data_IF_625886897120
#
_entry.id   IF_625886897120
#
_cell.length_a   1.000
_cell.length_b   1.000
_cell.length_c   1.000
_cell.angle_alpha   90.00
_cell.angle_beta   90.00
_cell.angle_gamma   90.00
#
_symmetry.space_group_name_H-M   'P 1'
#
loop_
_entity.id
_entity.type
_entity.pdbx_description
1 polymer ?
#
# COMPACT_ATOMS: atom_id res chain seq x y z
N UNK A 1 12.67 -1.30 -18.64
CA UNK A 1 13.05 0.01 -17.32
C UNK A 1 12.00 0.79 -17.58
N UNK A 2 10.99 1.22 -18.47
CA UNK A 2 10.28 2.01 -18.87
C UNK A 2 8.96 1.13 -18.36
N UNK A 3 8.82 0.17 -18.36
CA UNK A 3 7.69 -0.53 -17.33
C UNK A 3 7.73 -0.16 -15.95
N UNK A 4 8.57 -0.72 -15.31
CA UNK A 4 8.89 -0.34 -13.84
C UNK A 4 8.76 1.40 -13.64
N UNK A 5 9.42 2.25 -14.58
CA UNK A 5 8.63 3.57 -14.40
C UNK A 5 7.15 3.98 -14.44
N UNK A 6 6.50 2.99 -15.72
CA UNK A 6 5.13 3.50 -15.91
C UNK A 6 4.48 2.77 -14.97
N UNK A 7 4.82 2.15 -14.46
CA UNK A 7 4.11 1.01 -12.88
C UNK A 7 4.19 2.06 -12.09
N UNK A 8 5.84 2.72 -11.69
CA UNK A 8 5.68 3.61 -10.00
C UNK A 8 4.99 5.16 -10.21
N UNK A 9 4.62 5.30 -12.14
CA UNK A 9 3.71 6.73 -12.11
C UNK A 9 2.36 6.18 -11.70
N UNK A 10 2.29 5.36 -11.91
CA UNK A 10 0.87 4.96 -11.44
C UNK A 10 0.21 4.91 -10.49
N UNK A 11 1.38 3.78 -9.56
CA UNK A 11 0.86 4.49 -8.25
C UNK A 11 0.86 5.26 -7.52
N UNK A 12 2.00 6.20 -7.56
CA UNK A 12 1.89 7.28 -6.62
C UNK A 12 0.49 8.03 -7.17
N UNK A 13 0.29 8.19 -8.92
CA UNK A 13 -0.74 9.31 -9.07
C UNK A 13 -2.03 8.57 -8.41
N UNK A 14 -2.11 7.12 -8.67
CA UNK A 14 -3.28 6.43 -7.67
C UNK A 14 -3.29 6.88 -6.24
N UNK A 15 -2.54 7.05 -5.41
CA UNK A 15 -2.46 7.46 -4.03
C UNK A 15 -2.50 8.12 -4.09
N UNK A 16 -2.10 9.28 -4.85
CA UNK A 16 -2.09 11.08 -4.79
C UNK A 16 -3.85 11.19 -5.07
N UNK A 17 -4.21 10.97 -5.79
CA UNK A 17 -5.87 10.66 -6.38
C UNK A 17 -6.48 10.23 -5.18
N UNK A 18 -6.24 9.32 -4.60
CA UNK A 18 -7.14 8.57 -3.48
C UNK A 18 -7.04 9.37 -2.42
N UNK A 19 -6.10 10.23 -1.98
CA UNK A 19 -5.75 10.83 -1.16
C UNK A 19 -6.45 12.49 -1.39
N UNK A 20 -6.77 12.61 -2.48
CA UNK A 20 -7.44 14.09 -2.67
C UNK A 20 -9.31 13.72 -3.00
N UNK A 21 -9.51 12.62 -3.40
CA UNK A 21 -10.74 11.93 -2.90
C UNK A 21 -11.35 11.78 -1.93
N UNK A 22 -10.47 11.59 -0.98
CA UNK A 22 -10.40 11.11 0.70
C UNK A 22 -10.96 12.66 1.30
N UNK A 23 -9.99 13.51 0.76
CA UNK A 23 -10.28 14.46 1.06
C UNK A 23 -11.01 15.56 0.76
N UNK A 24 -11.96 15.52 -0.74
CA UNK A 24 -13.26 16.43 -1.19
C UNK A 24 -14.12 15.53 -0.16
N UNK A 25 -14.30 14.12 -0.08
CA UNK A 25 -15.70 13.61 0.15
C UNK A 25 -15.59 13.69 1.89
N UNK A 26 -14.94 14.14 2.56
CA UNK A 26 -14.88 14.66 3.91
C UNK A 26 -14.71 16.14 4.33
N UNK A 27 -14.85 17.12 3.51
CA UNK A 27 -14.70 18.47 3.37
C UNK A 27 -15.54 19.01 4.30
N UNK A 28 -15.24 19.28 5.46
CA UNK A 28 -16.02 19.90 6.70
C UNK A 28 -17.47 20.85 6.10
N UNK A 29 -18.61 20.69 5.67
CA UNK A 29 -19.81 21.04 5.22
C UNK A 29 -20.42 22.09 6.59
N UNK A 30 -21.01 22.68 6.66
CA UNK A 30 -21.39 24.06 7.79
C UNK A 30 -22.70 23.32 8.55
N UNK A 31 -22.51 22.83 9.39
CA UNK A 31 -23.74 21.93 10.34
C UNK A 31 -23.24 19.87 10.46
N UNK A 32 -21.95 19.53 9.68
CA UNK A 32 -21.62 18.46 9.60
C UNK A 32 -20.08 18.17 10.06
N UNK A 33 -20.20 17.67 11.67
CA UNK A 33 -18.79 17.16 11.91
C UNK A 33 -17.64 15.84 11.58
N UNK A 34 -18.00 15.97 10.06
CA UNK A 34 -16.92 14.59 9.06
C UNK A 34 -15.92 15.26 8.68
N UNK A 35 -15.37 15.70 9.91
CA UNK A 35 -13.53 16.19 9.52
C UNK A 35 -12.79 15.08 9.32
N UNK A 36 -11.87 15.20 8.66
CA UNK A 36 -10.85 14.11 8.42
C UNK A 36 -10.49 14.23 9.95
N UNK A 37 -9.99 12.87 9.75
CA UNK A 37 -9.05 12.23 11.32
C UNK A 37 -7.98 12.13 11.06
N UNK A 38 -6.79 11.75 11.66
CA UNK A 38 -5.64 11.55 11.43
C UNK A 38 -5.58 9.86 11.01
N UNK A 39 -6.68 8.87 11.23
CA UNK A 39 -6.73 7.18 11.14
C UNK A 39 -6.74 7.48 9.72
N UNK A 40 -7.48 8.32 9.08
CA UNK A 40 -8.29 8.23 7.71
C UNK A 40 -6.87 8.63 6.61
N UNK A 41 -6.18 9.14 6.50
CA UNK A 41 -4.59 9.13 6.02
C UNK A 41 -3.84 8.02 6.15
N UNK A 42 -4.60 7.12 6.76
CA UNK A 42 -3.78 5.53 6.81
C UNK A 42 -4.27 4.79 5.40
N UNK A 43 -3.28 4.95 4.42
CA UNK A 43 -3.94 4.18 3.21
C UNK A 43 -3.21 2.57 3.15
N UNK A 44 -2.05 2.33 3.55
CA UNK A 44 -1.16 1.39 3.90
C UNK A 44 -2.04 0.06 3.44
N UNK A 45 -3.42 0.21 3.71
CA UNK A 45 -3.99 -1.06 3.54
C UNK A 45 -4.71 -1.12 2.44
N UNK A 46 -5.45 -0.11 1.67
CA UNK A 46 -5.04 0.06 0.29
C UNK A 46 -4.37 -0.32 -0.63
N UNK A 47 -3.07 0.11 -0.21
CA UNK A 47 -1.80 -0.03 -1.26
C UNK A 47 -1.57 -1.95 -1.04
N UNK A 48 -1.72 -2.24 0.07
CA UNK A 48 -1.50 -3.99 0.18
C UNK A 48 -2.08 -4.63 -0.30
N UNK A 49 -3.34 -4.07 -0.36
CA UNK A 49 -4.60 -5.18 -1.18
C UNK A 49 -4.04 -4.40 -2.44
N UNK A 50 -4.17 -3.57 -3.15
CA UNK A 50 -3.73 -3.32 -4.62
C UNK A 50 -2.50 -4.28 -5.01
N UNK A 51 -1.74 -3.91 -4.33
CA UNK A 51 -0.41 -5.18 -4.42
C UNK A 51 -0.29 -6.60 -4.45
N UNK A 52 -1.05 -6.96 -3.72
CA UNK A 52 -1.94 -8.35 -3.85
C UNK A 52 -2.70 -8.71 -5.28
N UNK A 53 -3.14 -7.77 -5.57
CA UNK A 53 -3.96 -7.48 -6.82
C UNK A 53 -3.12 -7.81 -8.14
N UNK A 54 -2.46 -7.00 -8.06
CA UNK A 54 -1.34 -6.58 -9.03
C UNK A 54 -0.53 -7.75 -8.91
N UNK A 55 -0.06 -8.79 -7.89
CA UNK A 55 0.54 -9.65 -8.18
C UNK A 55 0.21 -10.97 -8.48
N UNK A 56 -1.05 -11.66 -7.97
CA UNK A 56 -1.71 -12.51 -8.44
C UNK A 56 -2.34 -12.10 -10.30
N UNK A 57 -2.57 -10.67 -10.73
CA UNK A 57 -3.16 -10.67 -11.79
C UNK A 57 -1.76 -10.91 -12.95
N UNK A 58 -0.72 -10.43 -12.52
CA UNK A 58 0.89 -11.10 -13.13
C UNK A 58 1.08 -11.98 -13.42
N UNK A 59 0.79 -13.63 -12.21
CA UNK A 59 0.83 -14.52 -11.97
C UNK A 59 -0.19 -15.23 -12.94
N UNK A 60 -0.82 -14.66 -12.60
CA UNK A 60 -2.16 -15.65 -13.51
C UNK A 60 -2.24 -15.06 -15.28
N UNK A 61 -1.07 -14.56 -15.69
CA UNK A 61 -1.46 -14.15 -17.09
C UNK A 61 -0.01 -14.24 -17.47
N UNK A 62 0.85 -14.42 -16.69
CA UNK A 62 2.16 -15.35 -17.15
C UNK A 62 1.98 -17.04 -16.85
N UNK A 63 1.28 -17.32 -15.94
CA UNK A 63 0.55 -18.93 -16.21
C UNK A 63 0.07 -19.10 -17.68
N UNK A 64 -1.32 -18.08 -18.15
CA UNK A 64 -1.98 -18.31 -19.13
C UNK A 64 -0.98 -18.21 -20.66
N UNK A 65 0.33 -17.27 -20.49
CA UNK A 65 0.98 -17.47 -21.80
C UNK A 65 2.41 -18.28 -21.63
N UNK A 66 1.72 -19.63 -20.51
CA UNK A 66 2.89 -21.17 -20.47
C UNK A 66 4.75 -20.09 -20.46
N UNK A 67 4.74 -18.80 -19.12
CA UNK A 67 5.87 -18.30 -18.86
C UNK A 67 6.53 -18.65 -17.71
N UNK A 68 7.99 -19.42 -17.43
CA UNK A 68 8.52 -19.37 -16.37
C UNK A 68 7.97 -18.73 -15.07
N UNK A 69 7.47 -18.64 -13.96
CA UNK A 69 7.41 -18.03 -13.33
C UNK A 69 8.74 -18.09 -11.92
N UNK A 70 9.65 -17.13 -11.70
CA UNK A 70 10.29 -16.71 -10.70
C UNK A 70 9.87 -17.33 -9.12
N UNK A 71 9.72 -18.45 -8.80
CA UNK A 71 8.98 -18.87 -7.59
C UNK A 71 9.46 -18.43 -6.36
N UNK A 72 11.06 -18.06 -6.09
CA UNK A 72 11.10 -17.94 -4.74
C UNK A 72 10.99 -16.00 -4.70
N UNK A 73 10.86 -15.77 -5.73
CA UNK A 73 10.77 -13.85 -6.06
C UNK A 73 9.54 -13.85 -5.18
N UNK A 74 8.36 -14.53 -6.49
CA UNK A 74 6.77 -14.70 -5.88
C UNK A 74 6.64 -14.81 -4.23
N UNK A 75 6.79 -15.95 -4.30
CA UNK A 75 7.07 -16.57 -2.46
C UNK A 75 7.69 -15.50 -1.25
N UNK A 76 8.80 -14.63 -1.69
CA UNK A 76 9.21 -13.77 -0.80
C UNK A 76 8.37 -12.80 -1.24
N UNK A 77 7.26 -12.65 -2.03
CA UNK A 77 6.56 -11.07 -1.79
C UNK A 77 5.32 -11.49 -1.50
N UNK A 78 4.93 -12.33 -1.19
CA UNK A 78 3.93 -13.15 -0.51
C UNK A 78 4.22 -13.13 0.91
N UNK A 79 5.37 -13.64 1.44
CA UNK A 79 5.32 -13.09 2.83
C UNK A 79 5.40 -12.02 3.43
N UNK A 80 5.59 -11.49 2.13
CA UNK A 80 6.08 -9.35 2.82
C UNK A 80 4.78 -9.09 2.52
N UNK A 81 3.59 -9.35 2.08
CA UNK A 81 2.22 -9.08 1.96
C UNK A 81 1.41 -9.39 3.47
N UNK A 82 1.67 -10.93 3.31
CA UNK A 82 1.28 -11.71 4.51
C UNK A 82 2.03 -10.85 6.27
N UNK A 83 2.64 -10.80 5.73
CA UNK A 83 3.39 -9.63 7.76
C UNK A 83 2.86 -8.40 7.04
N UNK A 84 2.10 -7.54 6.19
CA UNK A 84 2.02 -6.57 5.65
C UNK A 84 1.11 -6.19 6.08
N UNK A 85 -0.10 -7.99 6.53
CA UNK A 85 -1.69 -8.04 6.56
C UNK A 85 -1.61 -8.78 7.79
N UNK A 86 -0.66 -9.05 8.40
CA UNK A 86 -0.43 -9.53 10.20
C UNK A 86 0.27 -8.63 10.77
N UNK A 87 1.69 -8.84 10.71
CA UNK A 87 2.51 -8.50 11.63
C UNK A 87 2.62 -6.82 11.58
N UNK A 88 1.84 -5.94 10.81
CA UNK A 88 2.28 -4.93 10.40
C UNK A 88 1.04 -4.19 11.25
N UNK A 89 -0.13 -4.27 11.25
CA UNK A 89 -1.27 -4.31 12.12
C UNK A 89 -0.77 -4.00 13.64
N UNK A 90 -0.96 -5.55 13.69
CA UNK A 90 -0.09 -5.98 15.42
C UNK A 90 0.71 -4.89 15.74
N UNK A 91 2.17 -4.30 14.98
CA UNK A 91 3.09 -3.29 15.20
C UNK A 91 2.43 -2.27 15.30
N UNK A 92 1.80 -1.84 14.65
CA UNK A 92 0.27 -0.44 14.47
C UNK A 92 0.23 -0.65 16.36
N UNK A 93 -0.40 -1.69 16.02
CA UNK A 93 -1.58 -1.34 17.99
C UNK A 93 -0.58 -1.02 18.86
N UNK A 94 0.54 -2.30 19.04
CA UNK A 94 1.30 -2.11 20.15
C UNK A 94 1.83 -0.44 19.92
N UNK A 95 2.44 0.06 18.90
CA UNK A 95 3.58 1.20 19.01
C UNK A 95 2.58 2.59 18.57
N UNK A 96 2.12 2.41 17.81
CA UNK A 96 1.62 3.30 17.29
C UNK A 96 0.01 4.19 17.78
N UNK A 97 -0.69 2.80 18.42
CA UNK A 97 -2.08 3.71 18.46
C UNK A 97 -2.09 3.55 20.53
N UNK A 98 -2.62 4.62 20.97
CA UNK A 98 -3.15 5.29 22.65
C UNK A 98 -3.92 4.08 22.61
N UNK A 99 -4.07 4.25 24.51
CA UNK A 99 -4.66 3.51 25.22
C UNK A 99 -6.54 3.73 24.52
N UNK A 100 -6.45 5.00 24.01
CA UNK A 100 -7.63 5.50 23.27
C UNK A 100 -8.41 4.92 22.06
N UNK A 101 -7.51 4.06 21.96
CA UNK A 101 -7.20 3.53 19.93
C UNK A 101 -7.45 4.63 18.83
N UNK A 102 -6.84 6.07 19.47
CA UNK A 102 -6.58 6.27 18.92
C UNK A 102 -4.79 6.59 18.04
N UNK A 103 -4.69 7.41 16.77
CA UNK A 103 -2.88 7.14 16.53
C UNK A 103 -2.21 8.62 17.20
N UNK A 104 -1.05 7.68 17.94
CA UNK A 104 -0.72 8.85 18.66
C UNK A 104 0.39 10.21 17.85
N UNK A 105 0.35 11.34 18.28
CA UNK A 105 1.02 11.92 17.30
C UNK A 105 2.63 11.63 17.74
N UNK A 106 2.97 11.70 16.51
CA UNK A 106 4.70 11.46 16.04
C UNK A 106 4.98 12.37 15.27
N UNK A 107 6.58 13.14 15.21
CA UNK A 107 6.92 13.70 14.46
C UNK A 107 6.54 15.29 13.89
N UNK A 108 6.44 15.86 13.06
CA UNK A 108 5.89 17.29 12.63
C UNK A 108 4.63 17.24 12.23
N UNK A 109 3.71 17.68 12.74
CA UNK A 109 2.69 18.05 12.84
C UNK A 109 2.07 16.89 13.38
N UNK A 110 2.53 15.37 13.99
CA UNK A 110 1.62 14.31 13.96
C UNK A 110 1.44 13.67 13.27
N UNK A 111 2.30 13.95 12.16
CA UNK A 111 2.34 12.99 10.63
C UNK A 111 3.27 11.86 11.13
N UNK A 112 3.61 11.39 11.45
CA UNK A 112 5.32 10.55 11.07
C UNK A 112 4.27 9.04 11.24
N UNK A 113 3.75 8.57 12.22
CA UNK A 113 3.02 7.42 11.88
C UNK A 113 2.33 7.28 10.73
N UNK A 114 1.69 8.42 10.06
CA UNK A 114 0.91 8.69 9.10
C UNK A 114 1.86 7.97 7.36
N UNK A 115 3.49 9.17 7.73
CA UNK A 115 4.51 8.44 6.96
C UNK A 115 4.77 7.60 6.74
N UNK A 116 5.18 6.81 7.79
CA UNK A 116 5.46 6.09 8.18
C UNK A 116 4.52 4.13 7.72
N UNK A 117 3.62 4.36 8.27
CA UNK A 117 2.26 3.52 7.58
C UNK A 117 2.27 3.22 5.59
N UNK A 118 2.04 4.68 5.73
CA UNK A 118 2.48 5.04 3.95
C UNK A 118 3.49 4.05 3.37
N UNK A 119 4.67 4.82 3.87
CA UNK A 119 5.57 4.15 3.39
C UNK A 119 5.78 3.02 3.05
N UNK A 120 5.55 2.08 4.01
CA UNK A 120 5.60 0.82 3.96
C UNK A 120 5.05 -0.01 3.35
N UNK A 121 3.43 0.84 3.00
CA UNK A 121 2.38 0.14 2.00
C UNK A 121 3.08 0.29 0.46
N UNK A 122 4.08 1.49 -0.14
CA UNK A 122 4.07 2.25 -1.12
C UNK A 122 5.37 1.10 -1.06
N UNK A 123 6.18 0.72 -0.18
CA UNK A 123 7.23 -0.41 -0.45
C UNK A 123 6.76 -1.97 -1.07
N UNK A 124 5.59 -1.96 -0.32
CA UNK A 124 4.95 -3.43 -0.31
C UNK A 124 4.45 -3.32 -1.88
N UNK A 125 4.11 -2.60 -2.47
CA UNK A 125 3.54 -2.12 -3.72
C UNK A 125 4.22 -2.10 -4.91
N UNK A 126 5.36 -1.56 -4.86
CA UNK A 126 6.95 -1.17 -5.21
C UNK A 126 7.18 -2.83 -5.82
N UNK A 127 7.52 -3.58 -4.77
CA UNK A 127 7.91 -5.01 -4.33
C UNK A 127 7.19 -5.64 -5.21
N UNK A 128 5.80 -5.58 -5.17
CA UNK A 128 4.96 -6.64 -5.87
C UNK A 128 5.31 -5.88 -7.10
N UNK A 129 4.68 -4.72 -7.73
CA UNK A 129 5.43 -4.66 -9.25
C UNK A 129 6.65 -4.90 -9.21
N UNK A 130 7.33 -4.36 -9.12
CA UNK A 130 8.68 -5.34 -9.39
C UNK A 130 8.85 -6.86 -9.47
N UNK A 131 8.28 -7.58 -8.87
CA UNK A 131 7.74 -8.93 -8.68
C UNK A 131 7.02 -9.10 -10.10
N UNK A 132 6.28 -8.83 -10.20
CA UNK A 132 5.01 -8.91 -11.51
C UNK A 132 6.10 -8.80 -12.56
N UNK A 133 6.61 -7.57 -12.87
CA UNK A 133 7.79 -7.28 -13.91
C UNK A 133 8.46 -8.81 -13.98
N UNK A 134 9.83 -8.69 -13.15
CA UNK A 134 10.07 -9.92 -13.25
C UNK A 134 9.57 -10.92 -13.83
N UNK A 135 8.55 -11.25 -13.43
CA UNK A 135 7.53 -12.66 -13.50
C UNK A 135 7.35 -12.43 -15.51
N UNK A 136 6.75 -11.06 -16.05
CA UNK A 136 6.82 -11.01 -17.37
C UNK A 136 8.09 -10.61 -18.46
N UNK A 137 9.53 -10.65 -17.72
CA UNK A 137 10.71 -10.94 -18.24
C UNK A 137 11.06 -12.38 -18.05
N UNK A 138 11.01 -12.88 -17.23
CA UNK A 138 11.73 -14.23 -16.93
C UNK A 138 11.31 -14.85 -17.55
N UNK A 139 12.62 -15.26 -18.51
CA UNK A 139 12.58 -16.49 -20.28
C UNK A 139 13.37 -17.22 -18.82
#
# INVERSE_FOLDING_TARGET
MDEIVITAVLAVGTAGLQMVMKGLSRTNLPGKSHGLSRDDALFWTDWTVTAILALAGSVVVATSQNKAIPTTQVVWMVVVIVLSCSAFPFFLRVFAYGPDAKLKAWGPRGAGWILVCNFVGILVLLGAVFTGVNVYEFR
#
